data_IF_045111005631
#
_entry.id   IF_045111005631
#
_cell.length_a   1.000
_cell.length_b   1.000
_cell.length_c   1.000
_cell.angle_alpha   90.00
_cell.angle_beta   90.00
_cell.angle_gamma   90.00
#
_symmetry.space_group_name_H-M   'P 1'
#
loop_
_entity.id
_entity.type
_entity.pdbx_description
1 polymer ?
#
# COMPACT_ATOMS: atom_id res chain seq x y z
N UNK A 1 -23.05 -39.08 8.58
CA UNK A 1 -22.15 -38.95 8.87
C UNK A 1 -20.81 -38.03 8.00
N UNK A 2 -21.38 -37.29 7.41
CA UNK A 2 -20.73 -36.28 6.51
C UNK A 2 -20.93 -34.73 6.99
N UNK A 3 -19.44 -35.12 7.74
CA UNK A 3 -19.48 -33.37 8.66
C UNK A 3 -19.18 -32.05 7.14
N UNK A 4 -20.20 -31.14 7.44
CA UNK A 4 -20.60 -30.17 6.24
C UNK A 4 -18.88 -29.47 7.28
N UNK A 5 -17.75 -29.35 6.23
CA UNK A 5 -16.73 -28.73 6.23
C UNK A 5 -17.29 -27.24 6.45
N UNK A 6 -17.43 -26.66 7.10
CA UNK A 6 -17.66 -25.14 7.79
C UNK A 6 -16.54 -24.62 6.56
N UNK A 7 -16.73 -24.28 5.43
CA UNK A 7 -15.53 -23.00 4.69
C UNK A 7 -15.76 -22.13 5.99
N UNK A 8 -14.59 -22.19 6.61
CA UNK A 8 -14.11 -21.17 7.69
C UNK A 8 -13.83 -19.88 6.42
N UNK A 9 -14.64 -19.06 6.36
CA UNK A 9 -14.10 -17.38 5.58
C UNK A 9 -12.74 -17.37 5.95
N UNK A 10 -12.23 -17.05 5.11
CA UNK A 10 -10.61 -16.47 4.63
C UNK A 10 -10.65 -15.48 4.96
N UNK A 11 -9.61 -15.06 6.24
CA UNK A 11 -9.52 -13.80 6.77
C UNK A 11 -8.75 -12.83 5.95
N UNK A 12 -8.81 -11.61 6.27
CA UNK A 12 -8.66 -10.36 5.44
C UNK A 12 -7.42 -10.04 5.79
N UNK A 13 -6.97 -9.61 4.97
CA UNK A 13 -5.35 -8.83 5.95
C UNK A 13 -5.19 -7.80 4.68
N UNK A 14 -5.36 -6.44 5.27
CA UNK A 14 -4.78 -5.05 4.68
C UNK A 14 -3.86 -4.86 4.83
N UNK A 15 -2.73 -4.78 3.82
CA UNK A 15 -1.47 -4.16 4.03
C UNK A 15 -1.06 -2.91 3.81
N UNK A 16 -0.48 -1.97 4.37
CA UNK A 16 0.05 -0.98 4.65
C UNK A 16 0.95 -0.92 4.50
N UNK A 17 2.09 -0.02 3.50
CA UNK A 17 3.16 0.15 3.33
C UNK A 17 3.24 1.08 2.54
N UNK A 18 4.75 1.68 2.61
CA UNK A 18 5.49 2.82 1.40
C UNK A 18 5.44 2.19 0.00
N UNK A 19 4.05 2.79 -0.42
CA UNK A 19 3.79 2.25 -1.87
C UNK A 19 4.78 3.42 -2.80
N UNK A 20 5.82 3.19 -2.20
CA UNK A 20 7.13 4.29 -3.36
C UNK A 20 6.79 3.54 -4.85
N UNK A 21 6.29 4.76 -5.61
CA UNK A 21 6.61 4.75 -6.76
C UNK A 21 7.04 3.81 -8.25
N UNK A 22 8.63 4.18 -7.66
CA UNK A 22 10.09 3.97 -7.97
C UNK A 22 10.98 3.21 -7.35
N UNK A 23 10.13 2.03 -6.20
CA UNK A 23 11.63 1.77 -5.66
C UNK A 23 11.52 0.28 -6.06
N UNK A 24 12.37 -0.58 -6.00
CA UNK A 24 12.59 -1.95 -6.42
C UNK A 24 12.13 -2.53 -5.02
N UNK A 25 13.18 -2.10 -4.12
CA UNK A 25 13.25 -3.09 -2.97
C UNK A 25 11.67 -3.24 -2.03
N UNK A 26 10.88 -1.92 -2.03
CA UNK A 26 9.38 -1.59 -1.89
C UNK A 26 8.37 -2.57 -2.33
N UNK A 27 8.82 -2.55 -3.65
CA UNK A 27 7.97 -3.35 -4.71
C UNK A 27 8.10 -5.22 -4.45
N UNK A 28 9.28 -5.43 -4.21
CA UNK A 28 9.49 -6.55 -3.82
C UNK A 28 9.41 -7.41 -2.70
N UNK A 29 9.16 -6.44 -1.57
CA UNK A 29 9.18 -6.70 0.27
C UNK A 29 7.57 -6.63 0.04
N UNK A 30 7.09 -6.08 -0.70
CA UNK A 30 5.33 -6.09 -0.83
C UNK A 30 4.68 -7.16 -1.26
N UNK A 31 5.26 -7.50 -2.82
CA UNK A 31 5.35 -8.68 -3.43
C UNK A 31 5.27 -10.00 -2.40
N UNK A 32 6.34 -9.94 -1.77
CA UNK A 32 6.97 -11.21 -0.76
C UNK A 32 6.01 -11.45 0.37
N UNK A 33 5.74 -10.21 0.75
CA UNK A 33 4.39 -10.42 2.08
C UNK A 33 3.17 -10.65 1.97
N UNK A 34 2.68 -10.54 0.66
CA UNK A 34 1.75 -10.59 -0.01
C UNK A 34 1.45 -12.46 -0.24
N UNK A 35 2.33 -12.58 -0.67
CA UNK A 35 2.73 -13.94 -1.37
C UNK A 35 2.85 -14.66 0.28
N UNK A 36 3.42 -14.41 1.00
CA UNK A 36 3.55 -15.13 2.47
C UNK A 36 2.38 -15.14 3.09
N UNK A 37 1.36 -14.51 2.79
CA UNK A 37 -0.17 -13.64 3.90
C UNK A 37 -0.63 -15.00 2.79
N UNK A 38 -1.17 -15.11 1.28
CA UNK A 38 -1.93 -15.80 0.74
C UNK A 38 -1.53 -17.08 0.92
N UNK A 39 -0.29 -17.80 0.93
CA UNK A 39 -0.05 -19.20 1.20
C UNK A 39 -0.31 -19.90 2.71
N UNK A 40 -0.48 -19.03 3.48
CA UNK A 40 -0.70 -19.07 5.32
C UNK A 40 -2.89 -19.11 4.74
N UNK A 41 -3.75 -19.24 3.28
CA UNK A 41 -4.62 -19.13 3.55
C UNK A 41 -5.62 -17.49 3.88
N UNK A 42 -4.93 -16.46 3.73
CA UNK A 42 -5.33 -14.84 3.86
C UNK A 42 -5.79 -14.58 2.54
N UNK A 43 -7.04 -13.60 2.45
CA UNK A 43 -7.29 -12.78 1.21
C UNK A 43 -6.42 -11.32 1.52
N UNK A 44 -5.59 -10.90 0.92
CA UNK A 44 -4.90 -10.19 1.25
C UNK A 44 -4.66 -8.82 0.05
N UNK A 45 -4.57 -7.23 0.62
CA UNK A 45 -4.97 -6.54 -0.42
C UNK A 45 -4.31 -5.33 -0.30
N UNK A 46 -3.41 -4.66 -0.76
CA UNK A 46 -2.31 -3.93 -0.41
C UNK A 46 -2.73 -2.75 -0.83
N UNK A 47 -3.23 -1.82 0.34
CA UNK A 47 -3.96 -0.31 0.40
C UNK A 47 -3.15 0.87 -0.66
N UNK A 48 -3.68 1.09 -1.29
CA UNK A 48 -2.72 2.42 -2.15
C UNK A 48 -2.99 3.77 -1.82
N UNK A 49 -2.28 4.31 -1.63
CA UNK A 49 -2.61 6.24 -1.08
C UNK A 49 -2.22 7.04 -2.54
N UNK A 50 -2.97 8.18 -2.07
CA UNK A 50 -2.51 9.60 -3.23
C UNK A 50 -0.90 10.12 -2.70
N UNK A 51 -0.31 10.49 -3.79
CA UNK A 51 0.98 11.13 -3.54
C UNK A 51 0.25 12.62 -3.02
N UNK A 52 0.61 13.01 -2.11
CA UNK A 52 0.59 14.57 -1.77
C UNK A 52 1.46 15.87 -3.11
N UNK A 53 0.89 16.30 -4.14
CA UNK A 53 1.69 17.34 -4.06
C UNK A 53 1.38 18.41 -3.48
N UNK A 54 2.61 19.32 -3.26
CA UNK A 54 2.46 20.31 -2.76
C UNK A 54 1.51 21.27 -2.73
N UNK A 55 1.24 22.11 -1.62
CA UNK A 55 0.56 23.50 -2.42
C UNK A 55 1.02 24.68 -2.90
N UNK A 56 2.54 24.46 -3.35
CA UNK A 56 3.29 25.08 -4.11
C UNK A 56 3.30 24.92 -5.31
N UNK A 57 2.88 25.68 -6.72
CA UNK A 57 2.77 25.66 -7.88
C UNK A 57 4.30 25.17 -8.62
N UNK A 58 5.02 25.58 -8.17
CA UNK A 58 6.48 25.47 -8.73
C UNK A 58 6.72 24.39 -8.59
N UNK A 59 6.79 23.76 -7.48
CA UNK A 59 7.41 22.49 -6.51
C UNK A 59 6.53 21.45 -7.74
N UNK A 60 5.51 21.74 -8.15
CA UNK A 60 4.59 20.53 -8.09
C UNK A 60 4.77 20.46 -10.01
N UNK A 61 4.86 21.68 -10.73
CA UNK A 61 6.14 21.66 -11.83
C UNK A 61 7.23 20.95 -12.00
N UNK A 62 8.04 21.05 -11.24
CA UNK A 62 9.54 20.44 -11.26
C UNK A 62 9.19 18.61 -11.04
N UNK A 63 7.87 18.87 -10.01
CA UNK A 63 7.78 17.10 -9.94
C UNK A 63 7.60 16.49 -10.97
N UNK A 64 6.41 16.82 -12.14
CA UNK A 64 5.82 16.75 -12.91
C UNK A 64 6.79 16.21 -14.24
N UNK A 65 7.78 17.49 -13.97
CA UNK A 65 9.20 17.77 -15.13
C UNK A 65 10.04 16.24 -14.97
N UNK A 66 10.27 15.73 -13.38
CA UNK A 66 10.78 14.46 -13.09
C UNK A 66 10.06 13.50 -13.38
N UNK A 67 8.91 13.30 -13.25
CA UNK A 67 8.01 12.34 -13.48
C UNK A 67 7.61 11.83 -15.22
N UNK A 68 7.89 12.76 -15.92
CA UNK A 68 8.05 12.60 -17.27
C UNK A 68 9.11 12.10 -17.85
N UNK A 69 10.24 12.80 -17.23
CA UNK A 69 11.99 12.29 -17.93
C UNK A 69 11.83 10.68 -17.10
N UNK A 70 11.28 10.13 -16.05
CA UNK A 70 11.26 9.20 -15.36
C UNK A 70 10.39 8.19 -16.06
N UNK A 71 9.49 8.27 -17.48
CA UNK A 71 8.38 7.67 -17.28
C UNK A 71 8.63 6.72 -18.17
N UNK A 72 9.28 5.94 -18.20
CA UNK A 72 9.37 4.29 -18.53
C UNK A 72 10.11 3.54 -17.88
N UNK A 73 10.75 4.23 -16.66
CA UNK A 73 11.21 3.33 -15.20
C UNK A 73 9.80 3.31 -15.06
N UNK A 74 9.12 4.27 -14.21
CA UNK A 74 7.99 4.45 -13.74
C UNK A 74 6.95 3.45 -14.18
N UNK A 75 6.85 3.61 -15.52
CA UNK A 75 5.68 2.32 -16.17
C UNK A 75 6.49 0.67 -16.40
N UNK A 76 7.66 0.04 -16.40
CA UNK A 76 7.73 -0.92 -15.40
C UNK A 76 7.66 -0.96 -13.86
N UNK A 77 7.39 -0.02 -13.41
CA UNK A 77 7.06 -0.60 -12.00
C UNK A 77 5.37 -0.47 -11.83
N UNK A 78 4.66 0.32 -12.72
CA UNK A 78 3.62 0.43 -12.84
C UNK A 78 2.88 -0.82 -13.34
N UNK A 79 3.80 -1.95 -14.46
CA UNK A 79 2.94 -2.73 -14.74
C UNK A 79 3.79 -3.93 -13.77
N UNK A 80 4.59 -3.85 -13.28
CA UNK A 80 5.03 -4.77 -12.18
C UNK A 80 3.72 -4.58 -11.03
N UNK A 81 2.95 -3.72 -10.58
CA UNK A 81 2.34 -3.67 -9.66
C UNK A 81 0.68 -4.19 -10.19
N UNK A 82 0.74 -3.79 -11.43
CA UNK A 82 -0.68 -4.17 -11.98
C UNK A 82 -0.57 -5.84 -11.86
N UNK A 83 0.64 -6.25 -12.31
CA UNK A 83 0.58 -7.91 -12.65
C UNK A 83 1.09 -8.49 -11.49
N UNK A 84 1.60 -8.58 -10.32
CA UNK A 84 2.34 -9.29 -9.41
C UNK A 84 1.87 -8.72 -7.74
N UNK A 85 0.74 -7.96 -7.65
CA UNK A 85 0.48 -6.79 -6.31
C UNK A 85 -1.32 -6.88 -6.52
N UNK A 86 -2.03 -7.25 -5.51
CA UNK A 86 -3.26 -7.16 -5.14
C UNK A 86 -4.08 -5.68 -5.15
N UNK A 87 -3.96 -4.79 -5.34
CA UNK A 87 -3.72 -3.44 -5.41
C UNK A 87 -5.45 -3.00 -4.57
N UNK A 88 -5.58 -1.90 -3.80
CA UNK A 88 -6.71 -1.71 -3.80
C UNK A 88 -7.40 -0.71 -5.02
N UNK A 89 -8.31 -0.73 -5.63
CA UNK A 89 -9.33 -0.24 -6.43
C UNK A 89 -9.12 1.13 -6.35
N UNK A 90 -9.08 1.72 -5.15
CA UNK A 90 -9.23 3.07 -4.82
C UNK A 90 -7.66 3.26 -4.25
N UNK A 91 -7.20 4.90 -4.30
CA UNK A 91 -6.20 5.30 -3.64
C UNK A 91 -6.54 6.48 -2.74
N UNK A 92 -6.11 5.86 -1.38
CA UNK A 92 -6.94 6.64 -0.42
C UNK A 92 -6.04 7.99 -0.01
N UNK A 93 -6.49 9.17 0.85
CA UNK A 93 -6.19 10.58 1.54
C UNK A 93 -5.82 9.95 2.92
N UNK A 94 -4.64 9.42 2.99
CA UNK A 94 -4.66 9.19 4.63
C UNK A 94 -4.96 10.43 5.39
N UNK A 95 -5.06 11.83 5.31
CA UNK A 95 -5.65 12.60 6.03
C UNK A 95 -7.28 12.82 6.21
N UNK A 96 -7.98 11.53 5.72
CA UNK A 96 -9.56 11.60 5.41
C UNK A 96 -9.90 10.26 6.25
N UNK A 97 -11.11 10.42 7.01
CA UNK A 97 -11.65 9.38 7.82
C UNK A 97 -12.01 8.01 6.67
N UNK A 98 -12.12 8.25 5.65
CA UNK A 98 -12.55 7.17 4.33
C UNK A 98 -11.62 5.98 4.19
N UNK A 99 -10.30 6.59 4.92
CA UNK A 99 -9.08 5.09 4.89
C UNK A 99 -9.14 4.09 6.26
N UNK A 100 -10.25 4.68 7.32
CA UNK A 100 -10.57 3.93 8.69
C UNK A 100 -11.52 3.25 8.25
N UNK A 101 -13.10 3.78 7.65
CA UNK A 101 -13.61 2.70 7.06
C UNK A 101 -13.29 1.85 6.17
N UNK A 102 -12.40 1.52 5.77
CA UNK A 102 -11.92 1.21 4.83
C UNK A 102 -11.11 0.05 4.93
N UNK A 103 -10.14 0.23 6.22
CA UNK A 103 -9.32 -0.68 7.42
C UNK A 103 -10.08 -1.68 7.72
N UNK A 104 -11.41 -0.52 8.27
CA UNK A 104 -11.99 -1.81 9.40
C UNK A 104 -13.02 -2.51 8.33
N UNK A 105 -12.61 -2.95 7.16
CA UNK A 105 -13.68 -4.07 6.38
C UNK A 105 -12.53 -5.15 6.45
N UNK A 106 -11.16 -5.07 7.12
CA UNK A 106 -10.58 -6.36 7.01
C UNK A 106 -10.35 -6.66 8.77
N UNK A 107 -9.94 -8.43 8.67
CA UNK A 107 -9.65 -8.44 10.14
C UNK A 107 -8.46 -8.60 10.38
N UNK A 108 -7.33 -8.15 10.36
CA UNK A 108 -6.01 -7.94 10.29
C UNK A 108 -5.53 -6.78 9.31
N UNK A 109 -4.68 -5.86 9.71
CA UNK A 109 -3.95 -4.68 8.81
C UNK A 109 -2.93 -5.03 9.77
N UNK A 110 -1.91 -5.32 8.27
CA UNK A 110 -0.21 -5.37 8.61
C UNK A 110 0.65 -3.72 7.86
N UNK A 111 1.25 -3.75 9.26
CA UNK A 111 2.04 -2.31 8.55
C UNK A 111 3.60 -2.80 7.74
N UNK A 112 4.40 -2.00 7.24
CA UNK A 112 5.79 -2.27 6.79
C UNK A 112 6.26 -1.78 7.64
N UNK A 113 7.92 -1.86 7.97
CA UNK A 113 9.08 -1.82 8.82
C UNK A 113 9.58 -0.55 8.75
N UNK A 114 9.77 -0.30 7.42
CA UNK A 114 10.34 1.40 6.99
C UNK A 114 9.08 2.75 7.51
N UNK A 115 8.16 2.15 8.01
CA UNK A 115 6.96 2.86 9.07
C UNK A 115 6.94 3.28 10.35
N UNK A 116 7.34 1.82 10.94
CA UNK A 116 7.11 1.55 12.20
C UNK A 116 8.23 2.21 12.51
N UNK A 117 9.54 2.94 12.02
CA UNK A 117 11.26 2.97 12.22
C UNK A 117 11.38 3.87 11.77
N UNK A 118 10.89 5.22 10.75
CA UNK A 118 11.87 6.08 9.79
C UNK A 118 10.74 7.19 10.56
N UNK A 119 11.17 7.74 11.71
CA UNK A 119 10.51 9.22 12.09
C UNK A 119 10.91 10.44 11.48
N UNK A 120 12.11 9.81 10.67
CA UNK A 120 12.48 11.39 10.18
C UNK A 120 12.19 11.23 8.96
N UNK A 121 12.02 10.43 8.28
CA UNK A 121 11.14 10.96 6.64
C UNK A 121 9.40 10.89 6.61
N UNK A 122 8.85 11.22 7.63
CA UNK A 122 7.57 10.96 8.21
C UNK A 122 7.53 12.09 8.37
N UNK A 123 6.49 13.03 7.89
CA UNK A 123 5.74 13.98 8.48
C UNK A 123 4.99 13.87 9.65
N UNK A 124 4.65 14.07 10.52
CA UNK A 124 4.29 13.74 12.05
C UNK A 124 2.60 13.44 11.30
N UNK A 125 1.99 13.38 10.31
CA UNK A 125 0.63 12.95 9.52
C UNK A 125 0.85 11.54 9.15
N UNK A 126 2.21 10.99 8.80
CA UNK A 126 2.56 9.47 8.50
C UNK A 126 2.92 8.62 9.43
N UNK A 127 3.29 9.33 10.86
CA UNK A 127 3.93 8.88 11.63
C UNK A 127 2.03 8.39 12.36
N UNK A 128 1.16 9.19 12.53
CA UNK A 128 0.39 8.88 12.76
C UNK A 128 -1.22 8.03 12.22
N UNK A 129 -0.46 7.23 11.16
CA UNK A 129 -0.38 6.89 10.36
C UNK A 129 -0.26 5.12 10.30
N UNK A 130 1.08 5.06 10.83
CA UNK A 130 1.98 3.84 11.14
C UNK A 130 1.97 3.24 12.89
N UNK A 131 1.30 4.16 13.67
CA UNK A 131 1.74 3.73 14.87
C UNK A 131 0.35 3.39 15.24
N UNK A 132 -0.44 3.60 14.54
CA UNK A 132 -2.62 2.83 14.94
C UNK A 132 -2.66 2.38 16.02
#
# INVERSE_FOLDING_TARGET
MTWLIKKNKLKKIGIVTIYGNNNYGNKLQNYAIEKIYINHGFTVKTIRYKNYYTNNFVKNIIISMIEIRNYKKNRVFYNFSNQYLNLSKKKFDFNKNGIWDYLNTFDFVSVGSDQVWNDAYLSQKMLDYFLL
#
